data_IF_498961289428
#
_entry.id   IF_498961289428
#
_cell.length_a   1.000
_cell.length_b   1.000
_cell.length_c   1.000
_cell.angle_alpha   90.00
_cell.angle_beta   90.00
_cell.angle_gamma   90.00
#
_symmetry.space_group_name_H-M   'P 1'
#
loop_
_entity.id
_entity.type
_entity.pdbx_description
1 polymer ?
#
# COMPACT_ATOMS: atom_id res chain seq x y z
N UNK A 1 -20.98 10.25 -4.26
CA UNK A 1 -20.35 11.52 -4.58
C UNK A 1 -20.87 12.59 -3.64
N UNK A 2 -22.12 12.67 -3.16
CA UNK A 2 -22.17 13.43 -2.26
C UNK A 2 -21.66 13.14 -0.58
N UNK A 3 -21.51 12.40 -0.21
CA UNK A 3 -20.99 11.70 0.93
C UNK A 3 -19.68 12.62 1.26
N UNK A 4 -18.84 12.44 0.01
CA UNK A 4 -17.29 13.14 -0.05
C UNK A 4 -17.31 14.61 0.12
N UNK A 5 -18.14 15.12 -0.43
CA UNK A 5 -18.58 16.71 -0.74
C UNK A 5 -18.80 17.65 0.94
N UNK A 6 -19.68 16.26 1.58
CA UNK A 6 -20.01 16.82 3.00
C UNK A 6 -19.20 16.79 4.03
N UNK A 7 -18.09 15.63 3.67
CA UNK A 7 -16.98 15.35 4.94
C UNK A 7 -16.08 16.84 4.98
N UNK A 8 -15.46 17.33 3.81
CA UNK A 8 -14.65 18.38 3.80
C UNK A 8 -15.43 19.74 4.05
N UNK A 9 -16.47 19.78 3.98
CA UNK A 9 -17.05 21.29 4.48
C UNK A 9 -17.61 21.10 6.04
N UNK A 10 -17.58 20.10 6.24
CA UNK A 10 -17.97 19.82 7.97
C UNK A 10 -16.82 19.62 8.71
N UNK A 11 -15.98 18.52 8.79
CA UNK A 11 -15.04 18.52 9.64
C UNK A 11 -13.89 18.22 9.01
N UNK A 12 -12.74 19.36 8.12
CA UNK A 12 -12.17 19.43 7.32
C UNK A 12 -10.38 18.22 7.99
N UNK A 13 -10.42 18.90 8.97
CA UNK A 13 -8.87 17.60 9.49
C UNK A 13 -9.03 16.61 9.70
N UNK A 14 -10.63 16.22 10.18
CA UNK A 14 -11.11 14.82 10.82
C UNK A 14 -11.12 13.86 9.21
N UNK A 15 -11.55 14.70 8.20
CA UNK A 15 -11.52 14.14 7.06
C UNK A 15 -10.44 13.94 6.46
N UNK A 16 -9.17 14.67 6.38
CA UNK A 16 -7.79 14.70 5.84
C UNK A 16 -7.18 13.34 6.23
N UNK A 17 -7.22 13.43 7.85
CA UNK A 17 -6.57 12.14 8.58
C UNK A 17 -7.45 10.69 7.81
N UNK A 18 -8.54 10.54 7.97
CA UNK A 18 -9.17 9.67 7.29
C UNK A 18 -8.71 9.34 5.52
N UNK A 19 -8.49 10.47 4.70
CA UNK A 19 -8.05 9.87 3.57
C UNK A 19 -6.41 10.06 3.04
N UNK A 20 -5.53 10.46 4.43
CA UNK A 20 -4.22 10.15 4.40
C UNK A 20 -3.96 8.41 4.28
N UNK A 21 -4.94 8.03 5.19
CA UNK A 21 -4.48 6.57 5.48
C UNK A 21 -4.84 5.91 4.12
N UNK A 22 -6.28 5.96 4.04
CA UNK A 22 -6.61 5.47 2.73
C UNK A 22 -5.82 5.51 1.46
N UNK A 23 -5.38 6.66 1.35
CA UNK A 23 -4.42 7.05 0.03
C UNK A 23 -2.85 5.92 0.23
N UNK A 24 -2.50 6.35 1.83
CA UNK A 24 -1.27 5.64 1.60
C UNK A 24 -1.80 3.81 1.42
N UNK A 25 -2.62 3.54 1.84
CA UNK A 25 -3.22 1.98 1.64
C UNK A 25 -3.09 1.84 0.34
N UNK A 26 -3.60 2.87 -0.63
CA UNK A 26 -4.17 2.78 -2.36
C UNK A 26 -2.09 2.51 -2.39
N UNK A 27 -1.28 3.92 -2.57
CA UNK A 27 -0.52 3.34 -2.98
C UNK A 27 0.49 2.13 -2.59
N UNK A 28 0.12 1.72 -1.39
CA UNK A 28 0.98 0.21 -1.24
C UNK A 28 0.72 -0.65 -2.05
N UNK A 29 -0.77 -0.33 -2.14
CA UNK A 29 -0.79 -1.92 -2.53
C UNK A 29 -1.27 -1.33 -4.30
N UNK A 30 -1.26 -0.52 -4.94
CA UNK A 30 -0.59 -0.02 -6.16
C UNK A 30 0.77 -0.67 -6.64
N UNK A 31 1.69 -0.17 -5.45
CA UNK A 31 3.13 -0.69 -5.82
C UNK A 31 3.72 -2.62 -5.91
N UNK A 32 2.52 -2.82 -4.89
CA UNK A 32 2.46 -4.87 -4.82
C UNK A 32 2.37 -4.74 -6.44
N UNK A 33 1.14 -4.20 -6.59
CA UNK A 33 0.25 -4.35 -8.09
C UNK A 33 1.11 -4.79 -9.61
N UNK A 34 2.29 -3.33 -8.94
CA UNK A 34 2.66 -3.49 -10.08
C UNK A 34 4.13 -4.18 -10.31
N UNK A 35 4.80 -4.66 -8.90
CA UNK A 35 5.75 -5.43 -8.76
C UNK A 35 5.27 -6.92 -8.89
N UNK A 36 4.01 -7.52 -8.30
CA UNK A 36 3.95 -8.87 -8.59
C UNK A 36 2.35 -9.30 -9.19
N UNK A 37 1.92 -8.65 -10.11
CA UNK A 37 0.80 -8.53 -10.82
C UNK A 37 -0.34 -7.99 -9.72
N UNK A 38 -1.38 -7.52 -10.38
CA UNK A 38 -2.63 -7.19 -9.88
C UNK A 38 -3.58 -8.64 -9.31
N UNK A 39 -3.48 -9.45 -9.89
CA UNK A 39 -4.22 -11.06 -9.77
C UNK A 39 -3.93 -11.55 -8.39
N UNK A 40 -5.06 -12.43 -7.84
CA UNK A 40 -4.71 -13.51 -7.12
C UNK A 40 -5.20 -14.60 -7.72
N UNK A 41 -4.12 -15.77 -7.63
CA UNK A 41 -4.40 -16.97 -9.23
C UNK A 41 -5.46 -18.04 -7.88
N UNK A 42 -5.21 -17.63 -6.68
CA UNK A 42 -5.85 -18.90 -5.81
C UNK A 42 -6.92 -19.13 -6.25
N UNK A 43 -7.48 -20.36 -5.97
CA UNK A 43 -9.47 -20.66 -5.93
C UNK A 43 -9.65 -20.62 -4.94
N UNK A 44 -8.87 -20.58 -3.73
CA UNK A 44 -10.11 -21.09 -2.58
C UNK A 44 -9.32 -19.78 -1.74
N UNK A 45 -11.01 -19.59 -1.12
CA UNK A 45 -10.81 -18.18 -0.08
C UNK A 45 -9.67 -18.15 1.18
N UNK A 46 -8.98 -19.12 1.69
CA UNK A 46 -8.20 -19.15 2.22
C UNK A 46 -6.93 -19.17 1.68
N UNK A 47 -6.98 -19.88 0.60
CA UNK A 47 -5.38 -19.86 -0.06
C UNK A 47 -5.41 -18.42 -1.08
N UNK A 48 -6.68 -17.78 -1.37
CA UNK A 48 -6.03 -16.38 -1.89
C UNK A 48 -5.72 -15.34 -0.61
N UNK A 49 -6.21 -15.46 0.51
CA UNK A 49 -5.68 -14.47 1.58
C UNK A 49 -4.10 -14.81 2.13
N UNK A 50 -3.74 -16.37 1.96
CA UNK A 50 -2.65 -16.57 1.99
C UNK A 50 -1.98 -15.89 0.89
N UNK A 51 -1.87 -15.68 -0.55
CA UNK A 51 -1.30 -15.48 -1.58
C UNK A 51 -1.00 -14.24 -1.15
N UNK A 52 -2.31 -12.92 -1.04
CA UNK A 52 -2.06 -11.50 -0.29
C UNK A 52 -1.29 -11.86 0.23
N UNK A 53 -1.09 -12.71 1.68
CA UNK A 53 -0.35 -12.32 2.55
C UNK A 53 1.15 -12.64 2.42
N UNK A 54 1.13 -13.37 1.41
CA UNK A 54 2.71 -13.69 0.74
C UNK A 54 3.02 -12.72 0.04
N UNK A 55 2.31 -11.89 -1.04
CA UNK A 55 2.55 -11.07 -1.51
C UNK A 55 2.96 -9.70 -1.11
N UNK A 56 2.59 -9.42 -0.07
CA UNK A 56 2.48 -8.10 1.22
C UNK A 56 3.86 -8.12 2.02
N UNK A 57 4.24 -9.70 2.08
CA UNK A 57 5.25 -10.10 2.99
C UNK A 57 6.58 -9.36 1.77
N UNK A 58 6.69 -10.39 0.82
CA UNK A 58 7.59 -10.50 -0.04
C UNK A 58 8.24 -8.95 -0.59
N UNK A 59 6.70 -8.09 -0.60
CA UNK A 59 7.06 -6.14 -0.97
C UNK A 59 8.23 -6.23 0.23
N UNK A 60 7.43 -6.38 1.46
CA UNK A 60 8.37 -5.72 2.41
C UNK A 60 9.43 -6.11 3.12
N UNK A 61 10.17 -7.55 2.26
CA UNK A 61 10.76 -8.01 2.78
C UNK A 61 12.51 -6.90 1.23
N UNK A 62 11.73 -6.83 -0.02
CA UNK A 62 12.36 -6.55 -1.18
C UNK A 62 12.50 -5.29 -0.40
N UNK A 63 11.44 -4.01 -0.33
CA UNK A 63 11.73 -3.03 0.07
C UNK A 63 12.88 -2.63 1.73
N UNK A 64 12.86 -3.56 2.35
CA UNK A 64 13.90 -3.13 3.39
C UNK A 64 15.44 -3.57 2.91
N UNK A 65 15.13 -4.55 2.40
CA UNK A 65 16.77 -4.62 1.32
C UNK A 65 16.81 -3.61 0.70
N UNK A 66 16.33 -3.41 -0.24
CA UNK A 66 16.54 -1.84 -1.45
C UNK A 66 17.29 -0.75 -0.20
N UNK A 67 15.91 -0.46 0.72
CA UNK A 67 16.21 0.58 1.75
C UNK A 67 17.92 0.37 1.92
N UNK A 68 18.51 -0.92 2.82
CA UNK A 68 19.43 -1.38 3.20
C UNK A 68 20.46 -1.19 2.39
N UNK A 69 20.28 -1.59 0.99
CA UNK A 69 21.52 -1.29 0.14
C UNK A 69 21.63 0.01 -0.11
N UNK A 70 20.67 0.84 -0.40
CA UNK A 70 21.05 2.03 -0.49
C UNK A 70 21.30 3.23 0.46
N UNK A 71 20.89 2.64 1.46
CA UNK A 71 22.17 3.23 2.76
C UNK A 71 23.53 2.72 2.69
N UNK A 72 23.88 1.31 2.28
CA UNK A 72 25.23 1.24 2.20
C UNK A 72 26.23 1.52 1.05
N UNK A 73 25.32 2.26 -0.06
CA UNK A 73 25.91 3.18 -1.09
C UNK A 73 25.73 4.49 -0.66
N UNK A 74 25.54 4.97 0.04
CA UNK A 74 25.34 6.49 0.35
C UNK A 74 24.14 7.11 -0.58
N UNK A 75 23.62 6.48 -1.30
CA UNK A 75 22.61 7.62 -2.06
C UNK A 75 21.20 7.56 -0.67
N UNK A 76 20.87 9.15 -0.98
CA UNK A 76 20.43 10.00 -0.22
C UNK A 76 18.93 9.24 -0.62
N UNK A 77 17.74 9.40 0.23
CA UNK A 77 16.43 9.15 0.50
C UNK A 77 16.02 10.13 0.55
N UNK A 78 15.45 10.36 -0.55
CA UNK A 78 14.64 12.04 -0.48
C UNK A 78 13.46 12.20 0.00
#
# INVERSE_FOLDING_TARGET
>A
MANIIRGVFLNKDEWMDEYHIRSIVESVFSSIKRCFGPDIKSINGWLKRRELAIKVLAYNIKRVRYIKRAKDLGIPFG
#
